data_IF_638963195130
#
_entry.id   IF_638963195130
#
_cell.length_a   1.000
_cell.length_b   1.000
_cell.length_c   1.000
_cell.angle_alpha   90.00
_cell.angle_beta   90.00
_cell.angle_gamma   90.00
#
_symmetry.space_group_name_H-M   'P 1'
#
loop_
_entity.id
_entity.type
_entity.pdbx_description
1 polymer ?
#
# COMPACT_ATOMS: atom_id res chain seq x y z
N UNK A 1 14.65 -13.24 -56.89
CA UNK A 1 12.91 -13.56 -56.96
C UNK A 1 12.60 -12.12 -55.99
N UNK A 2 12.47 -11.00 -57.09
CA UNK A 2 11.50 -10.40 -57.24
C UNK A 2 10.29 -10.20 -56.13
N UNK A 3 9.72 -9.40 -55.51
CA UNK A 3 9.10 -7.83 -56.23
C UNK A 3 8.71 -6.80 -54.96
N UNK A 4 9.43 -6.28 -54.69
CA UNK A 4 9.05 -4.46 -55.64
C UNK A 4 6.96 -4.43 -55.79
N UNK A 5 6.94 -3.41 -55.09
CA UNK A 5 5.76 -2.43 -55.29
C UNK A 5 5.75 -1.26 -54.77
N UNK A 6 5.99 -0.06 -54.22
CA UNK A 6 5.52 1.10 -55.10
C UNK A 6 4.73 1.39 -54.84
N UNK A 7 4.28 2.82 -54.15
CA UNK A 7 3.05 3.68 -54.20
C UNK A 7 3.79 4.92 -53.54
N UNK A 8 3.91 6.20 -54.59
CA UNK A 8 3.21 6.88 -54.64
C UNK A 8 2.51 7.80 -54.37
N UNK A 9 2.60 8.81 -54.31
CA UNK A 9 2.59 10.26 -54.60
C UNK A 9 2.05 11.02 -54.58
N UNK A 10 1.50 12.41 -53.95
CA UNK A 10 1.78 13.48 -54.53
C UNK A 10 0.94 14.88 -53.00
N UNK A 11 1.83 16.27 -53.82
CA UNK A 11 2.06 16.89 -52.82
C UNK A 11 0.93 17.97 -52.73
N UNK A 12 0.66 18.59 -52.05
CA UNK A 12 0.04 20.45 -52.05
C UNK A 12 0.54 21.68 -51.18
N UNK A 13 1.28 22.38 -52.25
CA UNK A 13 1.57 23.67 -52.00
C UNK A 13 0.72 24.89 -51.79
N UNK A 14 0.98 25.58 -50.60
CA UNK A 14 0.21 27.02 -51.16
C UNK A 14 0.86 28.22 -50.06
N UNK A 15 1.42 28.95 -50.95
CA UNK A 15 2.02 29.89 -49.96
C UNK A 15 1.18 31.48 -50.11
N UNK A 16 1.36 32.30 -49.13
CA UNK A 16 1.42 33.70 -48.74
C UNK A 16 1.55 34.34 -47.28
N UNK A 17 2.61 35.03 -46.96
CA UNK A 17 2.59 36.31 -47.25
C UNK A 17 1.77 37.18 -46.17
N UNK A 18 2.87 38.42 -45.46
CA UNK A 18 2.31 39.14 -45.29
C UNK A 18 1.75 39.62 -43.78
N UNK A 19 2.67 39.79 -42.59
CA UNK A 19 2.88 41.21 -42.47
C UNK A 19 2.15 42.39 -41.71
N UNK A 20 1.97 42.57 -40.46
CA UNK A 20 1.87 43.78 -39.73
C UNK A 20 0.24 43.69 -38.76
N UNK A 21 -0.12 43.86 -37.79
CA UNK A 21 0.02 44.89 -37.18
C UNK A 21 -0.23 44.62 -35.22
N UNK A 22 0.23 45.56 -34.23
CA UNK A 22 0.15 45.65 -33.63
C UNK A 22 -1.24 46.08 -32.68
N UNK A 23 -1.34 46.45 -31.55
CA UNK A 23 -0.98 45.97 -30.30
C UNK A 23 -1.85 45.13 -29.04
N UNK A 24 -1.39 44.87 -27.69
CA UNK A 24 -1.91 45.05 -26.43
C UNK A 24 -3.10 45.15 -26.54
N UNK A 25 -3.67 44.17 -25.28
CA UNK A 25 -4.03 44.27 -23.91
C UNK A 25 -4.04 42.98 -22.96
N UNK A 26 -2.75 43.08 -22.02
CA UNK A 26 -2.98 43.12 -20.59
C UNK A 26 -3.35 41.80 -20.01
N UNK A 27 -3.24 41.32 -18.90
CA UNK A 27 -3.02 40.82 -18.08
C UNK A 27 -1.84 40.21 -17.33
N UNK A 28 -1.29 40.95 -16.10
CA UNK A 28 -0.35 40.58 -15.07
C UNK A 28 -0.85 40.15 -14.16
N UNK A 29 -0.48 39.25 -13.11
CA UNK A 29 0.63 38.41 -12.72
C UNK A 29 0.75 36.97 -12.01
N UNK A 30 1.87 36.36 -12.03
CA UNK A 30 1.74 35.92 -10.71
C UNK A 30 0.67 34.25 -10.81
N UNK A 31 1.82 33.20 -11.43
CA UNK A 31 2.02 32.46 -10.80
C UNK A 31 3.53 31.97 -10.05
N UNK A 32 3.50 31.95 -9.43
CA UNK A 32 5.25 31.84 -8.49
C UNK A 32 5.22 30.12 -8.95
N UNK A 33 6.16 29.69 -9.14
CA UNK A 33 6.12 28.02 -9.42
C UNK A 33 6.97 27.49 -8.14
N UNK A 34 6.27 27.19 -6.94
CA UNK A 34 6.15 26.65 -6.35
C UNK A 34 6.81 25.13 -6.49
N UNK A 35 7.73 24.44 -6.15
CA UNK A 35 8.19 23.06 -6.16
C UNK A 35 7.69 22.73 -5.11
N UNK A 36 6.50 21.81 -5.60
CA UNK A 36 5.62 20.72 -4.64
C UNK A 36 6.38 20.13 -4.52
N UNK A 37 7.22 19.63 -4.15
CA UNK A 37 7.70 17.84 -3.72
C UNK A 37 6.31 17.55 -3.46
N UNK A 38 6.24 15.96 -4.57
CA UNK A 38 5.06 15.23 -4.29
C UNK A 38 5.48 14.58 -3.07
N UNK A 39 4.94 14.88 -1.89
CA UNK A 39 4.99 14.60 -0.65
C UNK A 39 3.68 13.10 -0.57
N UNK A 40 4.52 12.26 -0.89
CA UNK A 40 3.34 11.03 -1.01
C UNK A 40 3.51 10.32 0.53
N UNK A 41 2.68 11.38 1.50
CA UNK A 41 1.85 10.64 2.40
C UNK A 41 1.31 9.53 2.61
N UNK A 42 1.39 8.69 2.09
CA UNK A 42 0.51 6.99 2.40
C UNK A 42 -0.37 6.93 3.54
N UNK A 43 -1.37 7.06 3.29
CA UNK A 43 -2.87 6.99 4.20
C UNK A 43 -2.70 5.65 4.87
N UNK A 44 -1.69 5.52 5.91
CA UNK A 44 -1.85 3.95 6.39
C UNK A 44 -3.24 4.29 7.52
N UNK A 45 -3.91 2.74 7.17
CA UNK A 45 -5.36 3.28 8.05
C UNK A 45 -4.66 2.36 9.33
N UNK A 46 -5.04 2.74 10.62
CA UNK A 46 -5.36 2.17 11.70
C UNK A 46 -6.59 1.95 11.89
N UNK A 47 -6.93 0.82 12.19
CA UNK A 47 -7.57 -0.07 12.94
C UNK A 47 -7.73 -0.75 14.12
N UNK A 48 -8.38 -0.19 14.90
CA UNK A 48 -8.55 -0.77 16.35
C UNK A 48 -9.88 -1.55 16.69
N UNK A 49 -9.82 -2.91 16.38
CA UNK A 49 -11.34 -3.70 16.29
C UNK A 49 -11.11 -4.82 17.55
N UNK A 50 -11.65 -4.91 18.41
CA UNK A 50 -11.86 -6.08 19.46
C UNK A 50 -10.57 -5.78 20.22
N UNK A 51 -9.95 -4.88 20.50
CA UNK A 51 -8.88 -4.42 21.13
C UNK A 51 -7.45 -4.82 20.31
N UNK A 52 -7.54 -5.21 19.02
CA UNK A 52 -6.67 -5.65 18.73
C UNK A 52 -6.32 -4.54 17.25
N UNK A 53 -5.13 -4.29 17.37
CA UNK A 53 -4.53 -2.93 16.41
C UNK A 53 -4.24 -3.39 15.28
N UNK A 54 -4.87 -2.96 14.42
CA UNK A 54 -3.97 -3.37 13.42
C UNK A 54 -4.00 -2.00 11.84
N UNK A 55 -2.62 -2.24 12.06
CA UNK A 55 -2.41 -0.85 10.85
C UNK A 55 -2.06 -1.09 9.76
N UNK A 56 -2.80 -1.10 8.77
CA UNK A 56 -2.92 -1.59 7.37
C UNK A 56 -1.43 -0.71 6.81
N UNK A 57 -0.89 -1.44 5.52
CA UNK A 57 0.05 -0.34 4.60
C UNK A 57 0.91 0.58 5.78
N UNK A 58 1.34 0.17 6.34
CA UNK A 58 2.15 1.06 7.54
C UNK A 58 3.48 1.46 6.67
N UNK A 59 4.57 2.52 6.84
CA UNK A 59 5.52 3.58 6.36
C UNK A 59 6.49 2.61 6.32
N UNK A 60 7.51 2.29 5.08
CA UNK A 60 8.06 1.73 5.83
C UNK A 60 9.21 2.17 6.80
N UNK A 61 9.36 3.66 6.93
CA UNK A 61 10.17 4.22 8.45
C UNK A 61 10.03 3.26 9.17
N UNK A 62 8.67 3.34 9.14
CA UNK A 62 8.10 2.50 10.95
C UNK A 62 8.49 1.14 10.75
N UNK A 63 8.27 0.36 9.73
CA UNK A 63 8.95 -0.99 10.01
C UNK A 63 10.21 -1.15 10.63
N UNK A 64 11.29 -0.30 9.63
CA UNK A 64 12.78 -0.06 9.65
C UNK A 64 12.70 0.33 11.45
N UNK A 65 11.84 1.46 11.56
CA UNK A 65 12.12 1.94 13.44
C UNK A 65 11.55 0.68 13.89
N UNK A 66 10.71 -0.08 14.13
CA UNK A 66 10.50 -1.33 14.84
C UNK A 66 11.75 -2.49 14.61
N UNK A 67 11.87 -2.37 13.67
CA UNK A 67 13.12 -3.10 13.30
C UNK A 67 12.39 -4.85 13.40
N UNK A 68 11.58 -4.80 12.30
CA UNK A 68 10.77 -5.67 11.72
C UNK A 68 11.40 -6.90 11.20
N UNK A 69 12.16 -6.47 10.36
CA UNK A 69 13.29 -7.33 9.53
C UNK A 69 14.00 -8.58 10.17
N UNK A 70 14.51 -7.89 11.29
CA UNK A 70 15.02 -8.28 12.59
C UNK A 70 14.00 -9.39 13.75
N UNK A 71 13.02 -9.24 13.47
CA UNK A 71 12.09 -10.34 14.28
C UNK A 71 12.60 -11.34 13.78
N UNK A 72 11.86 -12.71 14.27
CA UNK A 72 12.01 -13.92 13.90
C UNK A 72 11.18 -14.18 12.71
N UNK A 73 11.30 -15.25 12.01
CA UNK A 73 10.64 -15.28 11.00
C UNK A 73 9.36 -16.43 11.19
N UNK A 74 8.04 -16.16 11.36
CA UNK A 74 7.14 -17.51 11.58
C UNK A 74 6.14 -17.77 10.14
N UNK A 75 6.51 -19.35 9.69
CA UNK A 75 5.34 -19.32 8.61
C UNK A 75 4.67 -20.46 9.13
N UNK A 76 3.07 -20.64 8.43
CA UNK A 76 1.89 -21.62 8.88
C UNK A 76 1.07 -21.74 7.52
N UNK A 77 1.13 -23.17 7.53
CA UNK A 77 -0.23 -23.73 6.58
C UNK A 77 -1.54 -23.32 6.64
N UNK A 78 -2.21 -23.19 5.67
CA UNK A 78 -3.87 -23.21 6.18
C UNK A 78 -4.38 -23.73 7.02
N UNK A 79 -4.65 -23.37 8.13
CA UNK A 79 -5.18 -24.38 9.71
C UNK A 79 -5.76 -23.25 10.65
N UNK A 80 -6.56 -23.87 11.59
CA UNK A 80 -7.37 -23.38 12.45
C UNK A 80 -7.26 -23.66 13.73
N UNK A 81 -6.54 -22.69 14.81
CA UNK A 81 -6.36 -23.01 15.93
C UNK A 81 -6.36 -22.02 17.08
N UNK A 82 -6.66 -22.07 18.35
CA UNK A 82 -6.75 -21.48 19.35
C UNK A 82 -5.50 -20.87 19.66
N UNK A 83 -5.02 -19.54 20.12
CA UNK A 83 -4.39 -18.76 20.52
C UNK A 83 -4.67 -17.55 21.71
N UNK A 84 -3.82 -18.09 22.31
CA UNK A 84 -3.81 -17.16 23.84
C UNK A 84 -2.33 -16.10 23.88
N UNK A 85 -2.48 -14.76 23.74
CA UNK A 85 -1.33 -13.73 24.18
C UNK A 85 -1.16 -14.06 25.57
N UNK A 86 -0.15 -14.75 26.32
CA UNK A 86 0.28 -13.77 27.46
C UNK A 86 0.99 -12.75 27.74
N UNK A 87 1.14 -12.29 26.40
CA UNK A 87 1.85 -11.13 26.61
C UNK A 87 1.94 -9.64 25.21
N UNK A 88 1.84 -8.83 25.38
CA UNK A 88 1.98 -8.01 24.02
C UNK A 88 2.36 -8.58 22.86
N UNK A 89 2.14 -9.30 21.99
CA UNK A 89 2.40 -9.64 20.63
C UNK A 89 2.41 -8.70 19.60
N UNK A 90 3.57 -8.36 18.60
CA UNK A 90 3.13 -7.73 17.83
C UNK A 90 3.65 -8.29 16.36
N UNK A 91 3.29 -8.31 15.70
CA UNK A 91 3.51 -9.40 14.12
C UNK A 91 3.21 -7.92 12.84
N UNK A 92 4.20 -8.78 12.32
CA UNK A 92 3.73 -7.98 10.79
C UNK A 92 3.54 -9.21 10.14
N UNK A 93 2.28 -9.34 9.18
CA UNK A 93 2.32 -10.21 7.99
C UNK A 93 2.66 -9.75 6.70
N UNK A 94 3.37 -10.29 6.25
CA UNK A 94 4.51 -10.35 4.94
C UNK A 94 3.68 -10.90 3.95
N UNK A 95 2.83 -12.15 4.18
CA UNK A 95 1.53 -12.81 2.80
C UNK A 95 1.00 -13.25 3.85
N UNK A 96 -0.01 -14.09 2.92
CA UNK A 96 -1.73 -14.69 3.29
C UNK A 96 -2.72 -13.83 3.84
N UNK A 97 -3.68 -14.89 4.53
CA UNK A 97 -4.78 -14.26 4.81
C UNK A 97 -5.40 -14.77 6.14
N UNK A 98 -6.15 -14.15 7.30
CA UNK A 98 -5.65 -14.71 8.33
C UNK A 98 -7.19 -14.34 9.16
N UNK A 99 -8.31 -14.68 9.66
CA UNK A 99 -9.47 -14.15 9.91
C UNK A 99 -8.84 -14.74 11.69
N UNK A 100 -8.84 -13.67 12.52
CA UNK A 100 -8.60 -13.71 13.57
C UNK A 100 -10.19 -13.45 14.77
N UNK A 101 -10.55 -14.32 15.15
CA UNK A 101 -11.68 -14.76 16.57
C UNK A 101 -11.53 -14.37 17.49
N UNK A 102 -11.85 -13.27 18.37
CA UNK A 102 -11.39 -13.08 19.34
C UNK A 102 -12.68 -13.81 20.45
N UNK A 103 -11.84 -14.51 21.60
CA UNK A 103 -12.65 -14.96 22.45
C UNK A 103 -14.01 -14.09 23.34
N UNK A 104 -15.40 -13.73 23.51
CA UNK A 104 -16.35 -13.15 23.80
C UNK A 104 -16.91 -12.53 22.43
N UNK A 105 -16.43 -12.64 21.47
CA UNK A 105 -17.48 -11.82 20.35
C UNK A 105 -18.00 -12.72 19.24
N UNK A 106 -18.62 -12.39 18.87
CA UNK A 106 -19.56 -12.84 17.71
C UNK A 106 -18.49 -12.38 16.19
N UNK A 107 -17.93 -11.16 16.26
CA UNK A 107 -17.14 -10.72 15.14
C UNK A 107 -15.60 -11.39 14.84
N UNK A 108 -15.13 -11.54 13.96
CA UNK A 108 -14.04 -11.65 13.22
C UNK A 108 -12.91 -10.52 12.80
N UNK A 109 -11.64 -10.36 12.87
CA UNK A 109 -10.67 -9.69 12.52
C UNK A 109 -10.42 -9.99 11.31
N UNK A 110 -10.16 -9.46 10.27
CA UNK A 110 -9.21 -9.88 8.63
C UNK A 110 -8.33 -9.23 8.76
N UNK A 111 -7.52 -9.84 8.61
CA UNK A 111 -6.02 -9.50 8.32
C UNK A 111 -5.09 -10.20 7.67
N UNK A 112 -4.34 -9.38 6.82
CA UNK A 112 -3.42 -9.74 4.96
C UNK A 112 -2.33 -9.32 5.23
N UNK A 113 -1.77 -9.60 4.49
CA UNK A 113 -0.48 -9.20 3.89
C UNK A 113 -0.26 -8.22 4.03
N UNK A 114 0.73 -7.35 4.78
CA UNK A 114 1.13 -6.11 5.03
C UNK A 114 0.65 -5.31 5.64
N UNK A 115 -0.23 -6.06 6.44
CA UNK A 115 -0.86 -5.79 7.80
C UNK A 115 0.28 -5.69 9.12
N UNK A 116 0.54 -4.89 9.81
CA UNK A 116 1.25 -4.73 11.05
C UNK A 116 0.09 -4.89 11.99
N UNK A 117 -0.02 -5.88 13.11
CA UNK A 117 -0.89 -5.97 13.86
C UNK A 117 -0.27 -6.24 15.60
N UNK A 118 -1.11 -5.69 16.16
CA UNK A 118 -0.88 -5.65 17.90
C UNK A 118 -1.93 -6.20 18.35
N UNK A 119 -1.30 -7.32 19.10
CA UNK A 119 -2.16 -8.41 20.19
C UNK A 119 -2.47 -7.74 21.59
N UNK A 120 -2.89 -7.23 22.66
CA UNK A 120 -2.97 -7.47 23.97
C UNK A 120 -2.30 -7.89 24.39
N UNK A 121 -1.69 -8.07 25.53
CA UNK A 121 -2.04 -8.95 26.75
C UNK A 121 -3.05 -9.78 27.14
N UNK A 122 -3.12 -11.06 27.32
CA UNK A 122 -4.04 -11.82 27.96
C UNK A 122 -5.42 -12.22 27.13
N UNK A 123 -5.06 -11.77 25.71
CA UNK A 123 -6.30 -12.34 24.73
C UNK A 123 -6.30 -13.53 24.09
N UNK A 124 -7.18 -14.08 24.32
CA UNK A 124 -7.61 -15.77 23.75
C UNK A 124 -8.39 -15.08 22.56
N UNK A 125 -7.85 -15.52 21.31
CA UNK A 125 -8.73 -15.60 20.48
C UNK A 125 -8.47 -17.02 19.21
N UNK A 126 -9.47 -17.42 18.55
CA UNK A 126 -8.82 -18.35 17.37
C UNK A 126 -8.61 -17.90 16.10
N UNK A 127 -7.04 -18.15 15.87
CA UNK A 127 -6.92 -17.88 14.32
C UNK A 127 -6.92 -18.88 13.10
N UNK A 128 -7.72 -18.84 12.11
CA UNK A 128 -8.60 -19.21 10.97
C UNK A 128 -7.41 -18.79 9.81
N UNK A 129 -6.42 -19.96 9.34
CA UNK A 129 -5.57 -19.07 8.50
C UNK A 129 -6.03 -19.87 7.46
N UNK A 130 -6.80 -18.81 6.24
CA UNK A 130 -7.47 -19.29 4.95
C UNK A 130 -6.72 -19.87 4.17
N UNK A 131 -5.10 -18.50 4.34
CA UNK A 131 -4.37 -18.56 3.12
C UNK A 131 -2.76 -18.73 4.03
N UNK A 132 -1.88 -19.90 3.57
CA UNK A 132 -0.19 -19.92 4.61
C UNK A 132 0.13 -18.84 4.94
N UNK A 133 0.63 -18.15 5.69
CA UNK A 133 0.48 -17.14 6.57
C UNK A 133 2.20 -17.24 6.37
N UNK A 134 2.90 -15.98 6.15
CA UNK A 134 4.29 -15.39 6.28
C UNK A 134 4.19 -14.46 7.58
N UNK A 135 4.11 -14.50 8.66
CA UNK A 135 4.62 -13.21 9.54
C UNK A 135 5.90 -13.03 10.45
N UNK A 136 6.84 -11.75 10.29
CA UNK A 136 7.32 -11.59 11.75
C UNK A 136 6.89 -11.20 13.31
N UNK A 137 7.37 -11.81 13.85
CA UNK A 137 6.47 -11.26 15.69
C UNK A 137 7.82 -11.23 16.54
N UNK A 138 7.37 -10.45 17.23
CA UNK A 138 7.78 -10.04 18.44
C UNK A 138 7.05 -9.79 19.59
N UNK A 139 7.42 -10.57 20.81
CA UNK A 139 7.08 -10.67 21.74
C UNK A 139 7.62 -9.02 22.69
N UNK A 140 6.63 -8.33 23.40
CA UNK A 140 7.26 -7.65 24.47
C UNK A 140 6.36 -7.27 25.96
#
# INVERSE_FOLDING_TARGET
MASSFVGTSFPNHFSQTKHSSVPVSRAVPTGRRVHLTTRAESMTTVIEKLGIKIERNPPESKLTQLGVRKWPKWGCPPSKFPWTYEAKETCYLLEGKVKVFPSGSNESVEIAAGDLVVFPKGMSCTWDVSVGVDKHYNFE
#
